data_IF_140011177102
#
_entry.id   IF_140011177102
#
_cell.length_a   1.000
_cell.length_b   1.000
_cell.length_c   1.000
_cell.angle_alpha   90.00
_cell.angle_beta   90.00
_cell.angle_gamma   90.00
#
_symmetry.space_group_name_H-M   'P 1'
#
loop_
_entity.id
_entity.type
_entity.pdbx_description
1 polymer ?
#
# COMPACT_ATOMS: atom_id res chain seq x y z
N UNK A 1 -28.58 -49.20 22.63
CA UNK A 1 -27.02 -49.34 22.70
C UNK A 1 -25.77 -49.23 21.68
N UNK A 2 -26.54 -49.65 20.46
CA UNK A 2 -25.48 -50.06 19.15
C UNK A 2 -25.87 -48.39 18.18
N UNK A 3 -26.52 -47.65 18.39
CA UNK A 3 -26.87 -46.41 17.82
C UNK A 3 -25.72 -45.55 18.61
N UNK A 4 -25.75 -45.21 20.16
CA UNK A 4 -25.11 -44.53 20.83
C UNK A 4 -23.45 -44.80 20.78
N UNK A 5 -23.26 -46.19 20.73
CA UNK A 5 -21.91 -46.26 20.04
C UNK A 5 -21.34 -46.38 18.61
N UNK A 6 -22.21 -46.26 17.48
CA UNK A 6 -22.08 -45.75 16.36
C UNK A 6 -21.65 -44.54 16.46
N UNK A 7 -22.80 -43.53 17.28
CA UNK A 7 -22.48 -42.30 17.24
C UNK A 7 -21.27 -41.87 17.80
N UNK A 8 -20.58 -42.20 18.81
CA UNK A 8 -19.64 -42.56 19.75
C UNK A 8 -18.18 -42.67 19.34
N UNK A 9 -18.67 -44.03 17.85
CA UNK A 9 -17.19 -44.07 16.81
C UNK A 9 -16.98 -42.80 15.83
N UNK A 10 -18.50 -42.88 15.43
CA UNK A 10 -18.43 -41.16 14.33
C UNK A 10 -17.84 -40.09 14.34
N UNK A 11 -17.60 -40.03 16.30
CA UNK A 11 -16.94 -39.11 17.03
C UNK A 11 -15.42 -39.05 17.87
N UNK A 12 -14.98 -40.01 17.43
CA UNK A 12 -13.79 -40.55 17.49
C UNK A 12 -12.61 -40.77 16.25
N UNK A 13 -12.92 -40.24 14.72
CA UNK A 13 -12.18 -39.56 13.66
C UNK A 13 -11.62 -38.75 14.44
N UNK A 14 -10.28 -38.18 14.01
CA UNK A 14 -9.97 -36.41 14.16
C UNK A 14 -10.49 -36.32 12.76
N UNK A 15 -11.02 -35.01 13.25
CA UNK A 15 -11.02 -34.17 11.68
C UNK A 15 -9.83 -34.00 10.84
N UNK A 16 -9.44 -34.57 10.84
CA UNK A 16 -8.50 -34.51 9.57
C UNK A 16 -8.30 -33.06 8.94
N UNK A 17 -8.40 -32.23 9.37
CA UNK A 17 -8.81 -30.77 8.78
C UNK A 17 -7.89 -30.75 7.55
N UNK A 18 -8.57 -30.59 6.73
CA UNK A 18 -8.08 -30.65 5.16
C UNK A 18 -7.20 -29.34 4.88
N UNK A 19 -7.40 -28.32 5.53
CA UNK A 19 -6.82 -26.91 5.55
C UNK A 19 -5.27 -27.04 6.71
N UNK A 20 -4.89 -28.01 7.19
CA UNK A 20 -3.79 -28.41 7.71
C UNK A 20 -2.83 -27.81 6.77
N UNK A 21 -1.61 -26.93 7.17
CA UNK A 21 -0.24 -26.68 6.62
C UNK A 21 0.76 -27.86 6.93
N UNK A 22 0.60 -28.63 5.83
CA UNK A 22 2.01 -29.48 5.41
C UNK A 22 3.23 -29.42 5.29
N UNK A 23 3.35 -28.05 4.33
CA UNK A 23 4.63 -27.68 3.91
C UNK A 23 4.80 -26.21 3.60
N UNK A 24 5.86 -25.82 3.87
CA UNK A 24 6.15 -24.48 3.40
C UNK A 24 7.98 -23.99 2.73
N UNK A 25 7.43 -23.42 1.55
CA UNK A 25 8.71 -23.30 1.21
C UNK A 25 9.32 -21.71 0.89
N UNK A 26 9.83 -20.86 1.16
CA UNK A 26 10.97 -19.94 0.98
C UNK A 26 11.67 -19.82 0.44
N UNK A 27 11.35 -19.16 -0.44
CA UNK A 27 12.53 -18.42 -1.49
C UNK A 27 13.18 -17.14 -1.82
N UNK A 28 14.29 -16.95 -2.49
CA UNK A 28 14.59 -15.35 -2.97
C UNK A 28 14.30 -15.39 -4.58
N UNK A 29 13.60 -14.08 -4.56
CA UNK A 29 13.16 -13.90 -6.17
C UNK A 29 13.49 -12.58 -6.17
N UNK A 30 13.43 -11.61 -7.56
CA UNK A 30 13.70 -10.26 -7.51
C UNK A 30 12.72 -9.81 -7.59
N UNK A 31 12.82 -8.64 -6.79
CA UNK A 31 11.44 -7.38 -7.32
C UNK A 31 11.82 -6.50 -8.34
N UNK A 32 10.68 -5.63 -8.63
CA UNK A 32 11.31 -4.31 -9.83
C UNK A 32 12.14 -3.91 -10.24
N UNK A 33 13.04 -3.56 -9.13
CA UNK A 33 14.24 -2.66 -8.66
C UNK A 33 15.35 -3.56 -9.33
N UNK A 34 15.09 -5.06 -9.09
CA UNK A 34 16.29 -6.34 -9.38
C UNK A 34 16.93 -5.98 -7.84
N UNK A 35 16.40 -6.12 -7.23
CA UNK A 35 16.67 -6.38 -5.82
C UNK A 35 16.11 -7.60 -5.32
N UNK A 36 16.75 -8.15 -4.65
CA UNK A 36 16.38 -9.78 -3.38
C UNK A 36 15.02 -9.43 -2.88
N UNK A 37 14.28 -10.05 -2.82
CA UNK A 37 13.17 -10.17 -1.83
C UNK A 37 12.61 -11.69 -2.01
N UNK A 38 11.46 -11.79 -0.89
CA UNK A 38 10.70 -13.28 -0.12
C UNK A 38 9.98 -13.58 -1.24
N UNK A 39 9.77 -14.86 -1.09
CA UNK A 39 8.25 -15.44 -1.83
C UNK A 39 8.34 -16.97 -0.84
N UNK A 40 7.12 -17.14 -0.81
CA UNK A 40 6.92 -18.04 0.01
C UNK A 40 5.44 -18.92 -0.37
N UNK A 41 5.32 -20.41 -0.55
CA UNK A 41 4.52 -21.48 -0.94
C UNK A 41 4.00 -21.84 -0.06
N UNK A 42 2.56 -22.17 0.77
CA UNK A 42 2.57 -23.02 1.69
C UNK A 42 1.33 -23.69 1.07
N UNK A 43 1.55 -25.37 1.20
CA UNK A 43 0.48 -26.48 1.24
C UNK A 43 -0.56 -26.69 2.14
N UNK A 44 -1.67 -27.24 2.04
CA UNK A 44 -2.57 -27.66 2.51
C UNK A 44 -2.23 -29.01 2.26
N UNK A 45 -3.07 -29.94 3.30
CA UNK A 45 -3.27 -31.51 3.43
C UNK A 45 -3.89 -31.59 2.23
N UNK A 46 -5.24 -30.86 1.86
CA UNK A 46 -5.98 -31.01 0.75
C UNK A 46 -5.17 -31.11 -0.82
N UNK A 47 -3.84 -30.97 -1.16
CA UNK A 47 -3.01 -30.30 -1.85
C UNK A 47 -3.71 -28.72 -2.11
N UNK A 48 -4.20 -28.37 -1.85
CA UNK A 48 -4.43 -26.45 -2.02
C UNK A 48 -3.13 -25.69 -2.06
N UNK A 49 -2.51 -24.90 -2.66
CA UNK A 49 -1.32 -24.39 -2.86
C UNK A 49 -1.60 -22.78 -2.54
N UNK A 50 -0.88 -21.82 -1.83
CA UNK A 50 -0.88 -20.11 -1.56
C UNK A 50 0.49 -20.13 -1.99
N UNK A 51 1.08 -19.09 -2.37
CA UNK A 51 2.01 -18.09 -3.34
C UNK A 51 2.23 -16.84 -2.95
N UNK A 52 2.77 -16.43 -1.88
CA UNK A 52 2.70 -14.74 -1.97
C UNK A 52 4.35 -14.65 -2.11
N UNK A 53 4.67 -12.92 -2.27
CA UNK A 53 5.71 -12.32 -2.23
C UNK A 53 5.95 -10.93 -1.84
N UNK A 54 6.86 -10.83 -1.29
CA UNK A 54 6.94 -9.43 -0.26
C UNK A 54 7.19 -8.15 -0.91
N UNK A 55 6.82 -7.42 -0.97
CA UNK A 55 7.13 -5.81 -1.22
C UNK A 55 8.30 -4.85 -0.26
N UNK A 56 8.98 -4.38 -1.17
CA UNK A 56 10.20 -3.71 -0.30
C UNK A 56 10.47 -2.08 -0.40
N UNK A 57 10.65 -1.32 0.46
CA UNK A 57 10.79 -0.08 0.38
C UNK A 57 12.47 0.93 -0.60
N UNK A 58 12.48 2.07 -1.05
CA UNK A 58 13.20 2.81 -1.13
C UNK A 58 13.32 3.72 0.06
N UNK A 59 12.77 4.62 0.48
CA UNK A 59 12.53 5.27 1.37
C UNK A 59 11.45 4.12 2.41
N UNK A 60 12.15 4.46 3.65
CA UNK A 60 11.09 3.79 4.41
C UNK A 60 11.33 4.87 6.01
N UNK A 61 10.38 4.51 6.50
CA UNK A 61 10.04 5.03 7.87
C UNK A 61 11.08 4.58 9.09
N UNK A 62 11.74 5.43 10.10
CA UNK A 62 12.43 4.87 10.46
C UNK A 62 11.86 3.78 11.84
N UNK A 63 10.57 3.84 11.76
CA UNK A 63 9.11 2.64 12.81
C UNK A 63 8.84 1.88 12.32
N UNK A 64 9.41 1.61 10.74
CA UNK A 64 8.68 0.62 10.20
C UNK A 64 9.30 -1.01 10.83
N UNK A 65 8.56 -1.92 10.65
CA UNK A 65 9.00 -3.10 11.27
C UNK A 65 10.09 -3.63 10.15
N UNK A 66 11.26 -4.55 10.41
CA UNK A 66 12.32 -4.80 9.68
C UNK A 66 12.24 -5.68 8.55
N UNK A 67 12.71 -5.33 7.64
CA UNK A 67 13.19 -5.85 6.46
C UNK A 67 14.22 -6.16 6.44
N UNK A 68 14.65 -7.98 6.89
CA UNK A 68 15.39 -8.79 6.81
C UNK A 68 16.50 -8.80 5.96
N UNK A 69 17.49 -8.49 6.00
CA UNK A 69 18.79 -8.67 4.71
C UNK A 69 19.81 -9.27 5.45
N UNK A 70 20.32 -9.38 4.47
CA UNK A 70 21.89 -10.38 5.07
C UNK A 70 22.94 -9.78 5.49
N UNK A 71 23.12 -8.75 4.58
CA UNK A 71 24.28 -8.17 4.80
C UNK A 71 25.68 -8.08 4.05
N UNK A 72 25.51 -9.02 3.50
CA UNK A 72 27.01 -9.65 3.17
C UNK A 72 27.20 -9.02 1.81
N UNK A 73 27.89 -8.17 1.39
CA UNK A 73 28.75 -7.03 0.65
C UNK A 73 29.03 -7.64 -0.53
N UNK A 74 29.83 -8.78 -0.61
CA UNK A 74 29.10 -9.84 -1.75
C UNK A 74 28.50 -10.60 -2.72
N UNK A 75 27.32 -10.37 -2.28
CA UNK A 75 25.89 -11.00 -2.34
C UNK A 75 25.48 -10.04 -2.44
N UNK A 76 24.58 -9.08 -3.82
CA UNK A 76 23.58 -8.53 -4.19
C UNK A 76 23.60 -7.13 -3.41
N UNK A 77 25.30 -6.73 -3.21
CA UNK A 77 25.65 -5.48 -2.76
C UNK A 77 24.99 -5.19 -1.14
N UNK A 78 24.92 -6.37 -0.41
CA UNK A 78 24.36 -6.92 1.10
C UNK A 78 22.89 -6.65 1.36
N UNK A 79 21.97 -6.76 -0.11
CA UNK A 79 20.89 -6.51 0.05
C UNK A 79 20.25 -7.91 -0.18
N UNK A 80 20.70 -9.02 0.14
CA UNK A 80 20.74 -10.44 0.17
C UNK A 80 19.41 -10.74 0.63
N UNK A 81 18.18 -11.82 1.04
CA UNK A 81 17.29 -12.39 1.72
C UNK A 81 17.69 -13.68 2.41
N UNK A 82 18.61 -14.42 2.26
CA UNK A 82 18.75 -15.86 2.41
C UNK A 82 18.62 -16.03 4.15
N UNK A 83 18.63 -14.68 4.57
CA UNK A 83 18.40 -15.70 6.28
C UNK A 83 17.31 -15.45 6.75
N UNK A 84 16.10 -14.09 6.23
CA UNK A 84 14.69 -14.23 5.54
C UNK A 84 14.19 -15.61 5.44
N UNK A 85 14.65 -16.11 4.50
CA UNK A 85 14.43 -17.36 3.69
C UNK A 85 14.83 -18.62 4.13
N UNK A 86 15.68 -18.54 5.55
CA UNK A 86 16.23 -19.92 5.97
C UNK A 86 15.04 -19.89 7.04
N UNK A 87 15.00 -18.74 7.72
CA UNK A 87 13.88 -18.70 9.00
C UNK A 87 12.54 -19.34 8.14
N UNK A 88 12.00 -18.99 7.55
CA UNK A 88 10.64 -19.34 6.68
C UNK A 88 10.60 -21.25 6.79
N UNK A 89 12.14 -21.44 6.09
CA UNK A 89 12.24 -23.24 5.53
C UNK A 89 13.06 -23.99 7.22
N UNK A 90 12.75 -22.98 8.31
CA UNK A 90 13.50 -24.00 9.32
C UNK A 90 12.06 -23.55 10.37
N UNK A 91 12.67 -22.95 11.33
CA UNK A 91 11.72 -22.54 12.72
C UNK A 91 10.36 -21.57 12.44
N UNK A 92 10.06 -21.01 11.04
CA UNK A 92 9.00 -20.35 10.93
C UNK A 92 8.02 -22.17 10.40
N UNK A 93 8.68 -22.65 9.80
CA UNK A 93 7.87 -24.17 9.02
C UNK A 93 7.56 -25.19 10.35
N UNK A 94 8.71 -25.20 11.65
CA UNK A 94 8.58 -25.90 12.49
C UNK A 94 7.47 -25.66 13.44
N UNK A 95 7.25 -24.33 13.60
CA UNK A 95 6.56 -23.49 14.59
C UNK A 95 4.66 -23.81 14.16
N UNK A 96 4.00 -23.76 12.76
CA UNK A 96 2.67 -23.73 12.08
C UNK A 96 2.40 -24.69 11.19
N UNK A 97 3.58 -25.59 10.86
CA UNK A 97 2.89 -27.08 10.21
C UNK A 97 1.87 -27.64 11.28
N UNK A 98 0.69 -28.30 10.67
CA UNK A 98 -0.14 -28.94 11.23
C UNK A 98 -1.09 -28.00 11.68
N UNK A 99 -0.84 -26.64 11.82
CA UNK A 99 -1.71 -25.55 12.43
C UNK A 99 -2.70 -25.72 11.45
N UNK A 100 -4.40 -24.73 11.04
CA UNK A 100 -4.94 -24.79 10.38
C UNK A 100 -4.95 -23.43 9.65
N UNK A 101 -4.82 -23.50 8.00
CA UNK A 101 -4.72 -22.22 7.74
C UNK A 101 -5.73 -21.29 7.39
N UNK A 102 -6.96 -21.63 8.18
CA UNK A 102 -8.24 -20.82 8.19
C UNK A 102 -8.36 -19.83 9.49
N UNK A 103 -7.53 -20.03 10.21
CA UNK A 103 -7.25 -19.28 11.47
C UNK A 103 -6.01 -18.45 11.64
N UNK A 104 -6.17 -17.58 10.57
CA UNK A 104 -5.29 -16.16 10.35
C UNK A 104 -4.83 -15.87 11.37
N UNK A 105 -5.54 -15.08 12.59
CA UNK A 105 -5.14 -14.73 13.68
C UNK A 105 -4.26 -15.34 14.54
N UNK A 106 -4.54 -16.24 14.79
CA UNK A 106 -3.83 -17.58 15.47
C UNK A 106 -2.24 -18.00 15.17
N UNK A 107 -2.29 -18.17 13.32
CA UNK A 107 -1.29 -18.20 12.83
C UNK A 107 -0.47 -16.81 13.00
N UNK A 108 -1.03 -15.68 12.70
CA UNK A 108 -0.10 -14.56 12.55
C UNK A 108 0.50 -14.17 14.10
N UNK A 109 -0.02 -14.63 15.26
CA UNK A 109 0.39 -14.50 16.67
C UNK A 109 1.55 -15.70 17.11
N UNK A 110 0.89 -16.78 16.98
CA UNK A 110 2.05 -17.88 16.13
C UNK A 110 3.05 -17.28 15.72
N UNK A 111 3.38 -16.55 14.60
CA UNK A 111 4.74 -16.05 14.23
C UNK A 111 5.40 -14.89 15.17
N UNK A 112 3.96 -13.83 15.49
CA UNK A 112 4.70 -12.87 16.40
C UNK A 112 4.98 -13.44 17.70
N UNK A 113 4.82 -14.31 18.52
CA UNK A 113 5.11 -14.99 19.52
C UNK A 113 7.02 -15.68 19.27
N UNK A 114 6.92 -16.12 18.35
CA UNK A 114 8.00 -16.85 17.95
C UNK A 114 9.18 -16.00 17.55
N UNK A 115 8.86 -14.86 16.89
CA UNK A 115 9.92 -13.60 16.56
C UNK A 115 10.28 -12.85 17.86
N UNK A 116 9.23 -12.63 19.08
CA UNK A 116 9.40 -11.89 20.31
C UNK A 116 10.20 -10.75 20.26
N UNK A 117 10.18 -10.15 19.62
CA UNK A 117 10.66 -8.57 19.12
C UNK A 117 9.15 -7.52 18.75
N UNK A 118 9.72 -6.30 19.17
CA UNK A 118 8.55 -5.33 19.09
C UNK A 118 8.37 -5.04 17.31
N UNK A 119 9.71 -4.95 16.80
CA UNK A 119 10.19 -4.69 15.03
C UNK A 119 10.03 -5.77 14.29
N UNK A 120 10.09 -6.85 15.16
CA UNK A 120 9.97 -7.77 13.50
C UNK A 120 11.82 -8.68 13.59
N UNK A 121 12.42 -8.33 14.65
CA UNK A 121 14.44 -7.78 14.07
C UNK A 121 14.64 -9.20 13.99
N UNK A 122 14.50 -10.21 15.12
CA UNK A 122 14.58 -11.17 14.73
C UNK A 122 14.43 -12.39 13.69
N UNK A 123 13.51 -12.36 13.18
CA UNK A 123 12.49 -13.73 11.82
C UNK A 123 12.74 -12.47 10.44
N UNK A 124 12.61 -11.29 10.88
CA UNK A 124 12.20 -10.38 9.67
C UNK A 124 10.66 -10.24 9.05
N UNK A 125 10.10 -8.92 8.78
CA UNK A 125 8.79 -8.43 8.43
C UNK A 125 8.58 -9.49 7.45
N UNK A 126 9.70 -9.13 6.28
CA UNK A 126 9.55 -9.85 5.18
C UNK A 126 9.09 -11.43 5.23
N UNK A 127 10.36 -11.95 5.87
CA UNK A 127 9.63 -13.60 6.16
C UNK A 127 8.53 -14.05 6.95
N UNK A 128 7.96 -12.88 7.67
CA UNK A 128 6.77 -13.50 8.22
C UNK A 128 5.61 -12.89 7.59
N UNK A 129 5.64 -11.90 6.98
CA UNK A 129 4.49 -11.26 5.61
C UNK A 129 4.41 -12.11 4.33
N UNK A 130 5.50 -12.79 4.34
CA UNK A 130 5.54 -13.54 3.10
C UNK A 130 4.60 -15.09 3.75
N UNK A 131 4.50 -15.55 4.63
CA UNK A 131 3.99 -16.79 5.17
C UNK A 131 2.19 -16.20 5.07
N UNK A 132 2.00 -15.53 6.11
CA UNK A 132 0.78 -15.08 6.16
C UNK A 132 0.19 -14.18 5.24
N UNK A 133 0.71 -14.20 4.11
CA UNK A 133 -0.26 -13.86 2.72
C UNK A 133 -0.52 -14.88 2.14
N UNK A 134 0.60 -15.86 2.18
CA UNK A 134 0.77 -17.52 1.13
C UNK A 134 -0.53 -18.06 1.95
N UNK A 135 -0.43 -18.25 3.53
CA UNK A 135 -1.75 -18.93 4.37
C UNK A 135 -2.83 -18.73 3.53
N UNK A 136 -2.83 -17.39 3.89
CA UNK A 136 -4.13 -17.05 3.41
C UNK A 136 -4.72 -16.98 1.76
N UNK A 137 -4.27 -17.10 1.01
CA UNK A 137 -4.19 -17.24 -0.23
C UNK A 137 -4.40 -18.58 -0.17
N UNK A 138 -3.72 -19.87 0.82
CA UNK A 138 -4.27 -21.31 0.31
C UNK A 138 -5.59 -21.41 1.05
N UNK A 139 -5.98 -20.66 2.10
CA UNK A 139 -7.22 -20.88 2.86
C UNK A 139 -8.29 -20.49 2.18
N UNK A 140 -7.98 -19.23 1.44
CA UNK A 140 -9.20 -18.96 0.83
C UNK A 140 -9.44 -19.72 -0.61
N UNK A 141 -7.97 -20.50 -1.57
CA UNK A 141 -8.29 -21.25 -2.20
C UNK A 141 -9.24 -22.62 -1.62
N UNK A 142 -8.38 -22.97 -0.46
CA UNK A 142 -9.06 -24.01 0.28
C UNK A 142 -10.58 -24.08 0.42
N UNK A 143 -11.07 -23.09 0.67
CA UNK A 143 -12.78 -22.47 0.76
C UNK A 143 -12.79 -22.43 -0.30
N UNK A 144 -12.67 -22.27 -1.40
CA UNK A 144 -13.70 -21.98 -2.70
C UNK A 144 -13.94 -20.61 -2.75
N UNK A 145 -13.22 -20.11 -2.17
CA UNK A 145 -13.60 -18.37 -2.28
C UNK A 145 -11.89 -17.43 -2.97
N UNK A 146 -13.17 -16.12 -4.03
CA UNK A 146 -11.77 -15.52 -4.31
C UNK A 146 -10.85 -14.54 -2.83
N UNK A 147 -9.71 -14.07 -2.69
CA UNK A 147 -9.06 -13.70 -2.13
C UNK A 147 -9.69 -12.31 -1.64
N UNK A 148 -9.96 -11.34 -2.25
CA UNK A 148 -10.57 -10.04 -1.65
C UNK A 148 -12.28 -10.51 -0.51
N UNK A 149 -13.02 -12.06 -1.32
CA UNK A 149 -13.76 -12.48 -0.15
C UNK A 149 -13.90 -13.00 0.76
N UNK A 150 -13.09 -13.95 0.79
CA UNK A 150 -12.26 -14.66 1.81
C UNK A 150 -12.13 -13.50 3.38
N UNK A 151 -11.34 -12.28 2.69
CA UNK A 151 -11.09 -11.22 3.64
C UNK A 151 -12.53 -10.64 4.12
N UNK A 152 -12.96 -10.30 3.28
CA UNK A 152 -14.27 -9.24 3.28
C UNK A 152 -15.75 -10.10 3.77
N UNK A 153 -15.72 -11.01 3.07
CA UNK A 153 -16.98 -11.75 3.65
C UNK A 153 -18.11 -11.30 2.41
N UNK A 154 -19.24 -11.23 2.59
CA UNK A 154 -20.49 -11.16 2.00
C UNK A 154 -20.69 -9.36 1.87
N UNK A 155 -19.88 -8.68 2.22
CA UNK A 155 -19.66 -7.07 2.26
C UNK A 155 -18.62 -6.76 1.56
N UNK A 156 -18.10 -7.58 1.24
CA UNK A 156 -16.68 -7.11 -0.23
C UNK A 156 -17.24 -6.77 -1.25
N UNK A 157 -17.69 -5.30 -1.03
CA UNK A 157 -18.06 -4.99 -2.92
C UNK A 157 -17.79 -3.50 -3.54
N UNK A 158 -16.95 -3.04 -2.60
CA UNK A 158 -16.82 -1.46 -2.79
C UNK A 158 -15.16 -1.56 -3.81
N UNK A 159 -15.05 -1.39 -5.17
CA UNK A 159 -13.66 -0.81 -5.56
C UNK A 159 -13.04 0.39 -5.10
N UNK A 160 -11.96 0.05 -4.97
CA UNK A 160 -11.18 1.64 -4.41
C UNK A 160 -11.08 2.80 -5.67
N UNK A 161 -11.22 4.01 -5.28
CA UNK A 161 -10.53 4.99 -5.87
C UNK A 161 -8.68 4.83 -6.15
N UNK A 162 -8.57 4.90 -7.21
CA UNK A 162 -7.33 4.68 -7.15
C UNK A 162 -6.04 6.26 -7.62
N UNK A 163 -5.75 6.16 -6.75
CA UNK A 163 -4.42 7.66 -6.54
C UNK A 163 -3.35 6.93 -7.57
N UNK A 164 -3.45 7.77 -8.81
CA UNK A 164 -2.05 7.33 -9.75
C UNK A 164 -1.22 8.30 -10.20
N UNK A 165 -0.15 7.82 -9.41
CA UNK A 165 0.99 8.73 -9.65
C UNK A 165 2.03 8.89 -10.75
N UNK A 166 1.50 9.92 -11.43
CA UNK A 166 1.64 10.16 -12.78
C UNK A 166 3.13 10.86 -12.93
N UNK A 167 3.77 11.10 -12.21
CA UNK A 167 4.99 12.26 -12.37
C UNK A 167 5.57 11.80 -10.60
N UNK A 168 6.65 11.65 -11.22
CA UNK A 168 7.88 11.10 -10.29
C UNK A 168 8.73 12.28 -9.88
N UNK A 169 9.08 12.51 -8.88
CA UNK A 169 10.35 13.23 -8.34
C UNK A 169 10.97 12.71 -6.93
N UNK A 170 11.36 13.59 -6.24
CA UNK A 170 12.26 13.10 -4.79
C UNK A 170 12.99 12.34 -5.28
N UNK A 171 12.62 11.67 -4.07
CA UNK A 171 13.66 10.06 -4.07
C UNK A 171 13.46 9.02 -4.99
N UNK A 172 12.21 9.35 -5.99
CA UNK A 172 11.63 8.45 -7.26
C UNK A 172 11.93 8.94 -8.94
N UNK A 173 12.88 10.06 -8.63
CA UNK A 173 13.35 10.55 -9.76
C UNK A 173 14.71 10.94 -9.53
N UNK A 174 15.45 11.24 -10.78
CA UNK A 174 16.76 11.55 -10.58
C UNK A 174 15.93 13.32 -11.07
N UNK A 175 15.52 13.93 -11.04
CA UNK A 175 14.91 15.59 -11.45
C UNK A 175 15.26 16.67 -10.36
N UNK A 176 14.81 17.61 -10.75
CA UNK A 176 14.32 18.91 -9.99
C UNK A 176 13.37 19.18 -9.00
N UNK A 177 12.48 17.89 -9.23
CA UNK A 177 11.14 18.43 -8.07
C UNK A 177 11.25 17.53 -6.35
N UNK A 178 10.89 18.29 -5.63
CA UNK A 178 11.30 17.65 -4.32
C UNK A 178 10.10 16.97 -3.90
N UNK A 179 9.33 17.25 -4.43
CA UNK A 179 8.13 16.04 -4.11
C UNK A 179 7.74 14.92 -4.95
N UNK A 180 7.70 13.82 -4.35
CA UNK A 180 8.26 12.84 -4.48
C UNK A 180 7.24 12.36 -5.27
N UNK A 181 5.68 12.64 -5.17
CA UNK A 181 4.68 11.84 -6.16
C UNK A 181 3.36 12.93 -6.41
N UNK A 182 3.40 13.23 -7.81
CA UNK A 182 2.12 13.90 -8.49
C UNK A 182 0.91 12.71 -9.20
N UNK A 183 0.21 12.92 -7.85
CA UNK A 183 -1.16 11.51 -8.42
C UNK A 183 -2.72 12.74 -9.07
N UNK A 184 -3.15 11.94 -9.82
CA UNK A 184 -4.78 12.08 -10.57
C UNK A 184 -5.30 11.05 -9.82
N UNK A 185 -6.18 11.41 -9.59
CA UNK A 185 -7.64 10.52 -8.83
C UNK A 185 -8.73 10.97 -9.45
N UNK A 186 -8.89 10.43 -10.52
CA UNK A 186 -10.32 9.79 -11.00
C UNK A 186 -11.71 10.16 -9.46
N UNK A 187 -13.08 10.65 -9.81
CA UNK A 187 -13.71 10.61 -8.68
C UNK A 187 -15.58 11.04 -9.20
N UNK A 188 -15.30 11.25 -10.65
CA UNK A 188 -16.73 10.90 -11.26
C UNK A 188 -17.04 9.86 -11.64
N UNK A 189 -16.11 8.83 -12.49
CA UNK A 189 -16.71 7.88 -13.33
C UNK A 189 -17.38 7.16 -12.83
N UNK A 190 -18.35 6.05 -13.35
CA UNK A 190 -19.57 5.27 -12.79
C UNK A 190 -18.92 4.22 -12.41
N UNK A 191 -17.58 3.40 -12.92
CA UNK A 191 -17.23 2.18 -12.47
C UNK A 191 -15.49 2.35 -12.27
N UNK A 192 -14.73 1.28 -11.78
CA UNK A 192 -13.27 1.05 -11.32
C UNK A 192 -12.77 1.15 -13.05
N UNK A 193 -13.48 0.34 -13.71
CA UNK A 193 -13.37 0.21 -15.17
C UNK A 193 -12.87 1.26 -15.59
N UNK A 194 -13.65 2.82 -15.73
CA UNK A 194 -14.05 3.85 -16.19
C UNK A 194 -13.03 4.51 -15.68
N UNK A 195 -12.69 4.80 -14.08
CA UNK A 195 -11.26 5.35 -13.43
C UNK A 195 -10.14 5.01 -14.14
N UNK A 196 -10.07 3.76 -14.08
CA UNK A 196 -8.89 3.19 -14.93
C UNK A 196 -8.73 3.26 -16.33
N UNK A 197 -9.64 3.44 -16.98
CA UNK A 197 -9.71 4.17 -18.30
C UNK A 197 -9.30 5.49 -18.61
N UNK A 198 -9.79 6.84 -17.67
CA UNK A 198 -9.07 8.04 -17.74
C UNK A 198 -8.32 7.64 -17.22
N UNK A 199 -7.89 7.52 -16.37
CA UNK A 199 -6.37 7.38 -15.80
C UNK A 199 -5.07 7.11 -17.18
N UNK A 200 -5.39 6.10 -17.71
CA UNK A 200 -4.74 5.76 -18.59
C UNK A 200 -4.38 6.58 -19.75
N UNK A 201 -5.99 7.50 -20.45
CA UNK A 201 -6.37 8.66 -21.04
C UNK A 201 -5.49 10.00 -20.73
N UNK A 202 -5.58 10.07 -19.73
CA UNK A 202 -4.64 11.47 -18.66
C UNK A 202 -3.12 10.64 -19.06
N UNK A 203 -2.98 9.77 -18.51
CA UNK A 203 -1.17 9.41 -18.68
C UNK A 203 -0.74 9.23 -20.01
N UNK A 204 -1.48 9.04 -21.34
CA UNK A 204 -0.93 9.34 -23.14
C UNK A 204 -1.35 10.71 -23.13
N UNK A 205 -1.67 11.01 -23.14
CA UNK A 205 -2.34 13.04 -22.73
C UNK A 205 -1.17 13.46 -22.82
N UNK A 206 -0.50 13.15 -21.28
CA UNK A 206 1.09 13.62 -20.53
C UNK A 206 2.31 14.10 -21.12
N UNK A 207 2.05 12.48 -21.48
CA UNK A 207 2.88 11.92 -22.55
C UNK A 207 3.21 12.28 -24.12
N UNK A 208 2.00 13.52 -24.66
CA UNK A 208 2.27 13.81 -25.41
C UNK A 208 2.84 14.93 -25.30
N UNK A 209 2.17 15.43 -24.14
CA UNK A 209 2.78 17.21 -23.90
C UNK A 209 4.19 17.39 -23.97
N UNK A 210 4.57 16.59 -22.44
CA UNK A 210 5.76 16.21 -22.77
C UNK A 210 6.75 16.53 -23.65
N UNK A 211 6.30 15.34 -24.37
CA UNK A 211 7.37 14.61 -25.77
C UNK A 211 7.30 16.32 -26.65
N UNK A 212 6.12 16.81 -26.77
CA UNK A 212 5.95 18.18 -27.71
C UNK A 212 6.54 19.14 -26.84
N UNK A 213 7.17 19.58 -25.63
CA UNK A 213 7.90 20.14 -25.44
C UNK A 213 9.31 19.60 -25.32
N UNK A 214 9.72 18.50 -25.81
CA UNK A 214 10.91 18.02 -26.09
C UNK A 214 11.24 17.53 -24.85
N UNK A 215 10.59 17.25 -23.18
CA UNK A 215 10.94 16.84 -22.25
C UNK A 215 10.85 15.50 -22.12
N UNK A 216 11.39 14.65 -21.04
CA UNK A 216 11.61 13.26 -20.90
C UNK A 216 10.35 12.89 -21.07
N UNK A 217 9.96 11.53 -21.14
CA UNK A 217 9.21 10.46 -21.10
C UNK A 217 9.37 9.37 -20.41
N UNK A 218 10.37 9.28 -20.49
CA UNK A 218 11.35 8.10 -19.15
C UNK A 218 10.51 8.07 -17.92
N UNK A 219 9.87 6.78 -17.36
CA UNK A 219 9.47 6.41 -16.08
C UNK A 219 10.60 6.37 -15.21
N UNK A 220 9.66 6.43 -13.93
CA UNK A 220 10.38 6.31 -12.51
C UNK A 220 10.15 4.68 -12.09
N UNK A 221 10.35 4.55 -10.67
CA UNK A 221 10.84 3.08 -9.80
C UNK A 221 8.78 3.00 -10.17
N UNK A 222 7.60 3.52 -10.14
CA UNK A 222 6.37 3.29 -10.34
C UNK A 222 5.64 3.51 -11.16
N UNK A 223 6.15 4.24 -12.29
CA UNK A 223 5.88 3.70 -13.41
C UNK A 223 5.43 6.00 -14.09
N UNK A 224 5.11 7.35 -13.28
CA UNK A 224 5.26 7.86 -13.56
C UNK A 224 5.99 8.58 -14.53
N UNK A 225 6.07 9.34 -15.14
CA UNK A 225 7.07 10.56 -15.63
C UNK A 225 7.88 10.73 -15.26
N UNK A 226 9.41 11.15 -15.34
CA UNK A 226 10.37 11.94 -14.58
C UNK A 226 11.21 13.04 -15.26
N UNK A 227 10.26 14.31 -15.88
CA UNK A 227 10.52 15.01 -16.64
C UNK A 227 11.38 16.11 -15.34
N UNK A 228 12.23 17.11 -16.12
CA UNK A 228 12.61 18.62 -15.27
C UNK A 228 11.52 19.36 -15.21
N UNK A 229 10.57 19.98 -14.08
CA UNK A 229 10.02 21.18 -14.35
C UNK A 229 10.40 21.83 -13.73
N UNK A 230 10.42 23.13 -13.77
CA UNK A 230 11.03 24.30 -13.52
C UNK A 230 10.54 24.34 -12.00
N UNK A 231 9.15 24.07 -11.15
CA UNK A 231 8.46 24.27 -10.07
C UNK A 231 7.48 23.05 -10.18
N UNK A 232 7.18 22.82 -8.56
CA UNK A 232 5.93 21.54 -8.49
C UNK A 232 4.34 22.97 -9.37
N UNK A 233 4.23 24.00 -9.19
CA UNK A 233 3.42 24.90 -9.83
C UNK A 233 3.39 24.12 -11.20
N UNK A 234 4.32 24.15 -11.91
CA UNK A 234 4.35 24.08 -13.46
C UNK A 234 3.83 22.42 -13.91
N UNK A 235 4.70 21.57 -12.56
CA UNK A 235 3.98 20.36 -12.67
C UNK A 235 3.05 20.02 -12.61
N UNK A 236 1.84 20.82 -11.65
CA UNK A 236 0.74 20.63 -11.44
C UNK A 236 -0.38 21.07 -12.25
N UNK A 237 0.57 22.48 -12.98
CA UNK A 237 -0.39 22.91 -14.12
C UNK A 237 -0.13 22.34 -15.33
N UNK A 238 0.68 21.81 -15.61
CA UNK A 238 0.92 20.90 -16.81
C UNK A 238 0.13 19.49 -16.61
N UNK A 239 -0.03 18.89 -15.77
CA UNK A 239 -1.21 18.06 -15.22
C UNK A 239 -2.42 17.72 -15.74
N UNK A 240 -2.87 19.18 -14.89
CA UNK A 240 -4.18 20.19 -15.32
C UNK A 240 -4.55 19.77 -16.98
N UNK A 241 -3.66 20.32 -17.98
CA UNK A 241 -3.66 20.39 -19.00
C UNK A 241 -3.89 19.10 -19.74
N UNK A 242 -3.09 18.27 -19.24
CA UNK A 242 -3.00 16.48 -19.58
C UNK A 242 -4.60 16.16 -19.38
N UNK A 243 -5.13 16.63 -17.97
CA UNK A 243 -6.38 16.41 -18.09
C UNK A 243 -6.90 16.61 -18.59
N UNK A 244 -7.65 17.85 -19.11
CA UNK A 244 -8.27 18.71 -19.95
C UNK A 244 -8.19 18.51 -21.30
N UNK A 245 -7.14 18.04 -21.90
CA UNK A 245 -6.51 17.49 -23.00
C UNK A 245 -7.04 15.74 -23.31
N UNK A 246 -7.58 15.43 -22.76
CA UNK A 246 -7.79 13.78 -22.26
C UNK A 246 -9.29 14.01 -22.59
N UNK A 247 -10.09 15.29 -22.45
CA UNK A 247 -11.65 15.56 -22.27
C UNK A 247 -11.80 15.28 -20.47
N UNK A 248 -11.50 15.53 -19.89
CA UNK A 248 -11.76 15.02 -18.48
C UNK A 248 -11.88 17.12 -17.66
N UNK A 249 -12.51 17.04 -17.34
CA UNK A 249 -12.56 18.22 -16.28
C UNK A 249 -11.50 18.69 -15.34
N UNK A 250 -10.38 19.03 -15.15
CA UNK A 250 -9.58 19.00 -13.60
C UNK A 250 -10.65 19.97 -12.81
N UNK A 251 -10.54 19.18 -11.21
CA UNK A 251 -11.37 19.68 -10.39
C UNK A 251 -12.63 18.83 -9.86
N UNK A 252 -13.54 18.58 -10.83
CA UNK A 252 -14.66 18.05 -11.47
C UNK A 252 -14.83 16.64 -11.50
N UNK A 253 -13.88 15.97 -12.71
CA UNK A 253 -13.74 14.93 -13.19
C UNK A 253 -12.49 13.79 -12.22
N UNK A 254 -11.70 14.79 -12.44
CA UNK A 254 -10.26 14.37 -11.73
C UNK A 254 -9.86 15.25 -10.62
N UNK A 255 -9.73 14.86 -9.56
CA UNK A 255 -8.55 15.54 -8.76
C UNK A 255 -7.17 15.46 -8.30
N UNK A 256 -6.50 15.93 -7.59
CA UNK A 256 -5.11 15.54 -7.79
C UNK A 256 -4.72 15.27 -6.25
N UNK A 257 -3.73 14.67 -6.39
CA UNK A 257 -3.11 14.43 -4.71
C UNK A 257 -1.29 14.23 -4.81
N UNK A 258 -0.96 14.64 -3.71
CA UNK A 258 0.55 14.47 -3.42
C UNK A 258 0.99 13.38 -2.41
N UNK A 259 2.01 13.16 -2.59
CA UNK A 259 3.02 12.68 -1.76
C UNK A 259 4.62 13.58 -1.98
N UNK A 260 4.44 14.19 -0.20
CA UNK A 260 5.51 14.87 -0.17
C UNK A 260 6.77 14.19 0.51
N UNK A 261 6.81 13.08 1.09
CA UNK A 261 7.76 12.22 1.69
C UNK A 261 8.23 13.31 2.46
N UNK A 262 8.02 14.44 3.03
CA UNK A 262 8.69 15.20 3.59
C UNK A 262 9.76 15.47 4.32
N UNK A 263 10.00 13.60 5.04
CA UNK A 263 11.15 13.13 5.83
C UNK A 263 12.47 13.51 4.95
N UNK A 264 12.27 13.22 3.39
CA UNK A 264 13.48 13.00 2.53
C UNK A 264 14.32 14.76 2.70
N UNK A 265 13.68 15.47 2.35
CA UNK A 265 14.18 17.19 2.94
C UNK A 265 13.97 17.99 4.12
N UNK A 266 13.66 17.35 4.90
CA UNK A 266 13.97 17.83 6.41
C UNK A 266 14.96 17.88 7.53
N UNK A 267 16.08 19.10 6.97
CA UNK A 267 17.31 19.14 7.88
C UNK A 267 17.42 20.11 8.34
N UNK A 268 18.20 19.90 9.66
CA UNK A 268 18.28 21.09 10.98
C UNK A 268 17.17 22.20 11.52
N UNK A 269 16.03 21.62 11.15
CA UNK A 269 14.64 22.10 11.85
C UNK A 269 13.72 22.59 10.80
N UNK A 270 14.22 22.15 9.40
CA UNK A 270 13.57 22.87 8.50
C UNK A 270 13.55 22.44 7.28
N UNK A 271 12.35 22.73 6.55
CA UNK A 271 12.05 21.93 5.26
C UNK A 271 12.56 22.66 4.26
N UNK A 272 13.62 22.13 3.43
CA UNK A 272 14.65 22.47 1.99
C UNK A 272 14.43 21.81 0.83
N UNK A 273 13.28 23.19 0.32
CA UNK A 273 12.59 22.11 -0.87
C UNK A 273 13.84 23.01 -2.16
N UNK A 274 15.16 22.33 -2.17
CA UNK A 274 16.28 22.25 -3.51
C UNK A 274 16.03 22.90 -4.74
N UNK A 275 14.95 22.21 -5.20
CA UNK A 275 14.71 22.95 -6.54
C UNK A 275 13.93 24.36 -6.94
N UNK A 276 13.47 24.56 -5.69
CA UNK A 276 12.16 25.59 -5.36
C UNK A 276 13.47 27.05 -4.62
N UNK A 277 14.56 26.72 -4.37
CA UNK A 277 15.82 27.25 -3.37
C UNK A 277 14.95 27.78 -1.87
N UNK A 278 14.15 26.95 -1.57
CA UNK A 278 13.43 27.57 -0.45
C UNK A 278 13.93 26.72 1.03
N UNK A 279 14.02 28.00 1.39
CA UNK A 279 14.19 26.90 3.38
C UNK A 279 13.06 27.54 4.73
N UNK A 280 12.55 26.44 4.74
CA UNK A 280 11.17 26.29 5.36
C UNK A 280 10.73 26.20 6.79
N UNK A 281 10.16 26.84 8.11
CA UNK A 281 9.71 26.42 9.38
C UNK A 281 8.74 25.70 8.50
N UNK A 282 8.11 24.85 10.01
CA UNK A 282 6.52 24.19 9.54
C UNK A 282 5.75 24.75 9.38
N UNK A 283 5.51 26.16 10.26
CA UNK A 283 4.46 26.85 9.87
C UNK A 283 4.67 27.06 8.80
N UNK A 284 5.55 27.61 8.10
CA UNK A 284 5.61 28.30 6.53
C UNK A 284 5.73 27.00 5.67
N UNK A 285 6.32 26.08 5.80
CA UNK A 285 5.99 24.73 5.05
C UNK A 285 4.34 24.51 4.74
N UNK A 286 3.76 24.51 6.21
CA UNK A 286 2.17 24.17 6.22
C UNK A 286 1.24 25.35 5.33
N UNK A 287 2.01 26.41 5.53
CA UNK A 287 1.51 27.47 3.98
C UNK A 287 1.52 27.22 3.40
N UNK A 288 3.12 26.96 2.61
CA UNK A 288 3.09 26.51 1.59
C UNK A 288 2.01 25.41 1.10
N UNK A 289 1.75 24.36 1.77
CA UNK A 289 0.93 23.26 1.33
C UNK A 289 -0.29 23.71 1.34
N UNK A 290 -0.83 24.47 2.02
CA UNK A 290 -2.39 25.37 2.10
C UNK A 290 -2.02 26.34 0.59
N UNK A 291 -1.27 27.36 0.63
CA UNK A 291 -1.18 27.51 -1.12
C UNK A 291 -1.21 26.91 -2.02
N UNK A 292 -0.63 25.88 -2.11
CA UNK A 292 -0.78 24.81 -3.16
C UNK A 292 -2.42 24.07 -3.51
N UNK A 293 -2.55 23.58 -2.40
CA UNK A 293 -4.12 23.28 -2.05
C UNK A 293 -5.37 24.54 -2.76
N UNK A 294 -5.15 25.83 -2.03
CA UNK A 294 -5.91 26.72 -2.98
C UNK A 294 -5.72 27.07 -4.51
N UNK A 295 -4.98 26.48 -5.09
CA UNK A 295 -4.54 26.92 -6.19
C UNK A 295 -4.74 25.68 -6.82
N UNK A 296 -4.92 24.71 -6.81
CA UNK A 296 -4.92 23.54 -7.32
C UNK A 296 -6.21 22.33 -7.24
N UNK A 297 -6.75 21.85 -7.83
CA UNK A 297 -7.96 20.87 -7.02
C UNK A 297 -7.45 19.50 -6.29
N UNK A 298 -6.42 19.49 -4.72
CA UNK A 298 -5.30 18.79 -3.70
C UNK A 298 -6.89 18.27 -3.17
N UNK A 299 -6.85 17.04 -2.94
CA UNK A 299 -7.97 16.67 -2.41
C UNK A 299 -6.98 15.79 -1.30
N UNK A 300 -5.82 15.25 -1.56
CA UNK A 300 -5.44 14.29 -0.51
C UNK A 300 -3.77 15.28 -0.56
N UNK A 301 -3.01 15.28 0.33
CA UNK A 301 -1.52 15.49 0.96
C UNK A 301 -1.11 14.13 1.46
N UNK A 302 0.00 13.36 1.53
CA UNK A 302 1.07 12.24 1.46
C UNK A 302 2.37 12.84 2.89
N UNK A 303 2.44 12.54 3.81
CA UNK A 303 3.70 13.15 4.29
C UNK A 303 3.79 14.09 4.31
N UNK A 304 2.90 14.94 4.76
CA UNK A 304 3.02 17.03 4.26
C UNK A 304 4.32 17.36 5.33
N UNK A 305 4.24 16.87 6.44
CA UNK A 305 5.32 16.85 7.45
C UNK A 305 6.54 15.85 7.61
N UNK A 306 7.56 16.32 8.35
CA UNK A 306 8.71 15.03 8.94
C UNK A 306 7.32 13.83 9.69
N UNK A 307 8.30 13.03 9.44
CA UNK A 307 7.80 11.66 10.83
C UNK A 307 7.68 12.08 12.18
N UNK A 308 8.48 12.55 12.23
CA UNK A 308 8.84 13.38 13.99
C UNK A 308 8.27 14.45 14.21
N UNK A 309 7.33 15.49 13.61
CA UNK A 309 7.70 16.82 13.64
C UNK A 309 5.85 16.89 13.97
N UNK A 310 5.71 16.23 14.93
CA UNK A 310 4.02 16.25 15.61
C UNK A 310 3.64 17.95 15.82
N UNK A 311 4.66 18.87 15.92
CA UNK A 311 3.98 19.78 16.52
C UNK A 311 3.43 20.51 14.54
N UNK A 312 4.00 20.42 13.81
CA UNK A 312 3.68 20.76 12.59
C UNK A 312 2.70 20.12 11.62
N UNK A 313 2.76 18.54 11.91
CA UNK A 313 1.74 17.37 11.23
C UNK A 313 0.17 18.77 12.17
N UNK A 314 0.24 19.26 13.44
CA UNK A 314 -0.76 19.75 14.48
C UNK A 314 -0.99 21.06 13.61
N UNK A 315 0.02 21.79 13.13
CA UNK A 315 -0.31 22.91 12.52
C UNK A 315 -0.90 22.77 11.37
N UNK A 316 -0.56 21.84 10.51
CA UNK A 316 -0.90 21.24 8.93
C UNK A 316 -2.43 20.39 9.32
N UNK A 317 -2.78 20.22 10.18
CA UNK A 317 -3.47 19.26 10.61
C UNK A 317 -4.86 20.09 10.82
N UNK A 318 -4.91 21.52 11.59
CA UNK A 318 -5.70 22.26 11.94
C UNK A 318 -6.29 23.29 10.99
N UNK A 319 -4.85 23.36 9.34
CA UNK A 319 -4.63 24.47 8.84
C UNK A 319 -5.87 23.70 7.50
N UNK A 320 -5.29 22.60 7.65
CA UNK A 320 -6.42 21.99 6.01
C UNK A 320 -7.10 20.90 6.12
N UNK A 321 -6.84 19.99 7.13
CA UNK A 321 -7.34 18.53 7.46
C UNK A 321 -9.20 18.20 7.72
N UNK A 322 -9.98 20.15 7.21
CA UNK A 322 -11.10 19.97 6.77
C UNK A 322 -11.64 19.96 5.25
N UNK A 323 -10.56 20.26 4.70
CA UNK A 323 -10.45 20.54 3.03
C UNK A 323 -9.36 19.33 2.39
N UNK A 324 -8.41 18.78 2.96
CA UNK A 324 -7.64 18.03 2.12
C UNK A 324 -7.28 16.85 3.54
N UNK A 325 -7.68 15.54 2.90
CA UNK A 325 -7.02 14.66 3.23
C UNK A 325 -5.55 14.29 3.37
N UNK A 326 -5.01 14.07 4.68
CA UNK A 326 -3.71 14.04 5.29
C UNK A 326 -3.43 12.91 5.33
N UNK A 327 -2.86 12.53 4.95
CA UNK A 327 -2.09 10.74 5.14
C UNK A 327 -0.71 9.94 5.65
N UNK A 328 -0.71 10.02 6.94
CA UNK A 328 0.12 9.68 7.50
C UNK A 328 0.92 8.15 7.09
N UNK A 329 2.08 8.37 6.13
CA UNK A 329 2.98 7.11 5.97
C UNK A 329 3.97 7.04 6.89
N UNK A 330 5.02 7.52 6.79
CA UNK A 330 6.02 7.37 7.78
C UNK A 330 5.79 8.09 9.32
N UNK A 331 4.88 8.48 9.02
CA UNK A 331 4.20 9.43 10.56
C UNK A 331 3.63 7.56 11.34
N UNK A 332 2.90 7.08 10.72
CA UNK A 332 2.40 6.01 11.06
C UNK A 332 2.53 4.61 11.29
N UNK A 333 3.16 4.47 10.14
CA UNK A 333 4.03 3.02 9.16
C UNK A 333 2.92 1.75 9.61
N UNK A 334 1.74 2.30 9.22
CA UNK A 334 1.03 0.96 9.55
C UNK A 334 0.56 0.37 10.93
N UNK A 335 1.35 1.28 12.07
CA UNK A 335 1.59 0.71 13.24
C UNK A 335 0.24 1.26 14.24
N UNK A 336 -0.69 0.52 14.86
CA UNK A 336 -2.26 0.82 15.39
C UNK A 336 -1.32 1.64 16.52
N UNK A 337 -0.51 1.29 17.52
CA UNK A 337 -0.09 1.91 18.66
C UNK A 337 -0.03 3.57 18.08
N UNK A 338 0.59 3.64 17.62
CA UNK A 338 1.32 4.99 16.66
C UNK A 338 0.35 5.61 15.91
N UNK A 339 -0.88 5.09 15.31
CA UNK A 339 -1.91 5.35 14.99
C UNK A 339 -2.79 6.04 15.86
N UNK A 340 -3.05 5.01 17.17
CA UNK A 340 -3.95 5.71 18.26
C UNK A 340 -3.35 6.85 18.83
N UNK A 341 -2.35 7.48 19.00
CA UNK A 341 -1.43 8.23 19.53
C UNK A 341 -1.72 9.51 18.38
N UNK A 342 -2.02 9.35 17.31
CA UNK A 342 -2.29 10.76 16.30
C UNK A 342 -3.88 10.59 16.36
N UNK A 343 -4.53 9.66 16.62
CA UNK A 343 -6.13 9.89 16.68
C UNK A 343 -6.13 10.70 17.63
N UNK A 344 -5.79 10.72 19.05
CA UNK A 344 -5.73 11.00 20.45
C UNK A 344 -5.50 12.32 20.37
N UNK A 345 -4.70 12.64 19.42
CA UNK A 345 -3.48 14.13 19.22
C UNK A 345 -4.24 14.88 18.23
N UNK A 346 -5.21 14.22 17.51
CA UNK A 346 -5.81 15.27 16.66
C UNK A 346 -4.75 15.34 15.07
N UNK A 347 -4.10 14.16 14.96
CA UNK A 347 -2.89 14.84 14.08
C UNK A 347 -3.50 13.99 12.73
N UNK A 348 -3.11 14.32 11.57
CA UNK A 348 -3.78 13.75 10.01
C UNK A 348 -5.38 13.41 10.10
N UNK A 349 -5.80 12.81 9.47
CA UNK A 349 -7.27 12.06 9.17
C UNK A 349 -6.97 10.92 8.09
N UNK A 350 -6.53 10.30 7.99
CA UNK A 350 -5.96 9.14 7.07
C UNK A 350 -4.54 8.52 6.82
N UNK A 351 -4.42 7.39 7.20
CA UNK A 351 -3.62 6.22 7.45
C UNK A 351 -3.14 5.85 5.97
N UNK A 352 -1.70 5.47 5.30
CA UNK A 352 -1.77 4.95 4.41
C UNK A 352 -1.20 3.47 4.72
N UNK A 353 -1.53 2.33 4.27
CA UNK A 353 -1.64 0.65 4.39
C UNK A 353 -0.33 0.00 3.88
N UNK A 354 0.87 -0.41 4.51
CA UNK A 354 1.91 -1.04 3.55
C UNK A 354 1.88 -2.21 4.28
N UNK A 355 1.28 -3.32 3.62
CA UNK A 355 1.40 -4.64 4.42
C UNK A 355 3.28 -4.54 5.10
N UNK A 356 4.02 -4.53 4.19
CA UNK A 356 5.12 -4.95 5.09
C UNK A 356 5.79 -3.75 5.82
N UNK A 357 5.44 -3.16 6.76
CA UNK A 357 5.58 -1.55 7.45
C UNK A 357 4.99 -2.23 8.39
N UNK A 358 4.56 -3.79 8.54
CA UNK A 358 4.18 -4.05 9.94
C UNK A 358 4.26 -5.58 10.26
N UNK A 359 3.97 -6.46 8.97
CA UNK A 359 4.55 -7.73 8.56
C UNK A 359 3.37 -8.76 9.15
N UNK A 360 2.36 -8.65 9.39
CA UNK A 360 1.16 -9.51 9.46
C UNK A 360 0.18 -9.11 8.36
N UNK A 361 -0.73 -10.09 8.11
CA UNK A 361 -1.99 -9.56 7.79
C UNK A 361 -3.32 -9.13 8.86
N UNK A 362 -2.95 -9.85 9.78
CA UNK A 362 -3.91 -9.40 10.96
C UNK A 362 -3.25 -8.39 11.72
N UNK A 363 -1.97 -7.45 11.77
CA UNK A 363 -2.18 -6.38 12.45
C UNK A 363 -2.26 -5.19 11.46
N UNK A 364 -2.03 -5.53 10.11
CA UNK A 364 -2.51 -4.84 8.45
C UNK A 364 -4.29 -4.44 8.88
N UNK A 365 -4.97 -5.19 9.23
CA UNK A 365 -6.56 -5.06 9.28
C UNK A 365 -6.62 -4.85 10.42
N UNK A 366 -6.36 -4.74 11.33
CA UNK A 366 -6.47 -4.13 12.57
C UNK A 366 -6.43 -2.27 12.35
N UNK A 367 -5.47 -2.16 11.74
CA UNK A 367 -4.83 -0.59 11.42
C UNK A 367 -5.88 -0.04 10.80
N UNK A 368 -6.74 -0.83 9.48
CA UNK A 368 -7.35 -0.10 8.90
C UNK A 368 -8.99 -0.20 9.51
N UNK A 369 -9.09 -1.13 10.31
CA UNK A 369 -10.05 -1.56 11.05
C UNK A 369 -10.36 0.42 12.17
N UNK A 370 -9.00 0.30 12.89
CA UNK A 370 -8.99 1.38 13.61
C UNK A 370 -9.07 3.23 12.70
N UNK A 371 -8.60 2.35 12.09
CA UNK A 371 -8.71 4.16 11.40
C UNK A 371 -10.05 4.23 11.12
N UNK A 372 -10.99 3.65 10.42
CA UNK A 372 -11.89 3.78 10.00
C UNK A 372 -12.88 3.77 11.20
N UNK A 373 -12.96 3.54 12.54
CA UNK A 373 -13.73 3.46 13.67
C UNK A 373 -13.67 4.89 14.08
N UNK A 374 -11.76 5.63 13.78
CA UNK A 374 -11.65 6.91 13.83
C UNK A 374 -12.06 7.86 13.19
N UNK A 375 -13.05 7.33 12.41
CA UNK A 375 -13.76 8.52 10.69
C UNK A 375 -12.22 8.89 10.24
N UNK A 376 -10.80 7.95 10.22
CA UNK A 376 -9.54 8.28 9.07
C UNK A 376 -10.57 7.68 8.11
N UNK A 377 -9.79 7.94 6.69
CA UNK A 377 -9.48 6.55 5.52
C UNK A 377 -7.94 6.27 5.51
N UNK A 378 -8.66 4.95 5.02
CA UNK A 378 -7.50 4.09 4.70
C UNK A 378 -7.20 3.83 3.36
N UNK A 379 -6.09 4.31 2.84
CA UNK A 379 -5.52 4.05 1.71
C UNK A 379 -4.58 2.96 1.39
N UNK A 380 -4.71 1.84 0.48
CA UNK A 380 -4.14 0.62 0.82
C UNK A 380 -3.04 1.33 0.19
N UNK A 381 -1.61 0.52 -0.11
CA UNK A 381 -0.35 1.49 -0.88
C UNK A 381 0.69 0.29 -0.74
N UNK A 382 0.93 0.41 -3.07
CA UNK A 382 2.36 -0.28 -2.88
C UNK A 382 3.94 0.06 -2.13
N UNK A 383 4.60 -0.46 -2.69
CA UNK A 383 6.07 -0.03 -2.33
C UNK A 383 6.39 0.42 -3.54
N UNK A 384 7.88 0.86 -3.43
CA UNK A 384 8.63 1.35 -4.52
C UNK A 384 9.02 -0.01 -5.13
N UNK A 385 9.65 -0.99 -4.53
CA UNK A 385 10.08 -2.59 -5.03
C UNK A 385 8.72 -3.39 -5.01
N UNK A 386 8.29 -3.58 -5.76
CA UNK A 386 6.78 -4.51 -6.08
C UNK A 386 7.56 -5.60 -6.98
N UNK A 387 6.41 -6.43 -6.79
CA UNK A 387 6.43 -7.85 -7.50
C UNK A 387 5.47 -8.01 -8.15
N UNK A 388 5.16 -9.70 -8.83
CA UNK A 388 3.72 -9.53 -9.58
C UNK A 388 2.27 -9.57 -8.75
N UNK A 389 2.94 -9.99 -7.70
CA UNK A 389 1.70 -9.98 -6.51
C UNK A 389 0.57 -8.84 -6.34
N UNK A 390 -0.66 -9.14 -6.13
CA UNK A 390 -1.47 -8.33 -6.36
C UNK A 390 -2.18 -8.46 -5.25
N UNK A 391 -2.04 -9.09 -4.19
CA UNK A 391 -2.74 -9.23 -2.69
C UNK A 391 -3.32 -7.85 -2.21
N UNK A 392 -2.42 -6.74 -2.59
CA UNK A 392 -2.92 -5.20 -2.06
C UNK A 392 -4.39 -5.34 -2.74
N UNK A 393 -4.75 -5.77 -4.09
CA UNK A 393 -5.96 -5.35 -4.91
C UNK A 393 -7.14 -5.80 -3.40
N UNK A 394 -6.68 -7.19 -3.48
CA UNK A 394 -7.85 -7.62 -2.97
C UNK A 394 -8.06 -7.54 -1.39
N UNK A 395 -6.98 -6.80 -0.93
CA UNK A 395 -7.19 -6.40 0.74
C UNK A 395 -8.16 -4.81 -0.01
N UNK A 396 -7.76 -4.26 -0.49
CA UNK A 396 -8.84 -2.86 -0.88
C UNK A 396 -9.94 -3.23 -0.73
N UNK A 397 -10.44 -4.11 -1.92
CA UNK A 397 -11.94 -4.63 -1.52
C UNK A 397 -12.53 -5.19 -0.50
N UNK A 398 -11.59 -5.83 -0.01
CA UNK A 398 -12.02 -6.78 1.02
C UNK A 398 -12.41 -6.24 1.81
N UNK A 399 -11.58 -5.24 2.44
CA UNK A 399 -11.84 -4.40 3.70
C UNK A 399 -12.35 -3.20 3.55
N UNK A 400 -13.14 -3.27 2.02
CA UNK A 400 -13.55 -2.19 1.26
C UNK A 400 -12.93 -0.60 1.93
N UNK A 401 -11.76 -0.41 1.83
CA UNK A 401 -11.05 0.25 2.11
C UNK A 401 -11.15 2.05 1.11
N UNK A 402 -11.94 1.54 0.31
CA UNK A 402 -12.22 3.16 -0.68
C UNK A 402 -11.14 3.50 -1.28
N UNK A 403 -9.49 3.23 -0.80
CA UNK A 403 -8.95 4.46 -1.61
C UNK A 403 -7.75 3.26 -2.41
N UNK A 404 -6.96 3.31 -3.00
CA UNK A 404 -5.95 2.32 -3.35
C UNK A 404 -4.53 3.36 -4.17
N UNK A 405 -3.82 3.34 -3.86
CA UNK A 405 -2.03 3.61 -4.11
C UNK A 405 -1.29 2.47 -4.55
N UNK A 406 -1.06 2.80 -5.92
CA UNK A 406 -0.24 1.29 -6.50
C UNK A 406 0.44 2.02 -7.90
N UNK A 407 1.06 3.15 -7.77
CA UNK A 407 1.79 3.65 -8.97
C UNK A 407 0.90 4.44 -10.02
N UNK A 408 1.33 4.15 -11.45
CA UNK A 408 0.72 4.67 -12.46
C UNK A 408 0.36 3.59 -13.32
N UNK A 409 0.26 4.03 -15.01
CA UNK A 409 -0.08 3.11 -15.85
C UNK A 409 0.67 2.30 -16.83
N UNK A 410 1.83 2.56 -15.96
CA UNK A 410 2.80 1.87 -16.85
C UNK A 410 3.54 0.70 -15.89
N UNK A 411 4.62 0.11 -16.19
CA UNK A 411 5.52 -1.09 -15.82
C UNK A 411 4.16 -2.30 -14.61
N UNK A 412 4.65 -3.65 -15.32
CA UNK A 412 3.88 -4.48 -14.83
C UNK A 412 3.53 -5.01 -13.37
N UNK A 413 4.31 -4.51 -12.75
CA UNK A 413 4.54 -4.72 -11.07
C UNK A 413 3.59 -3.47 -11.02
N UNK A 414 2.73 -2.67 -11.40
CA UNK A 414 1.79 -1.73 -11.21
C UNK A 414 0.45 -2.56 -11.82
N UNK A 415 0.63 -2.66 -12.78
CA UNK A 415 -0.20 -2.80 -13.59
C UNK A 415 -1.13 -4.61 -13.50
N UNK A 416 -0.83 -5.17 -12.84
CA UNK A 416 -1.04 -6.33 -12.17
C UNK A 416 -1.95 -6.35 -11.06
N UNK A 417 -1.24 -4.93 -10.21
CA UNK A 417 -2.41 -4.83 -9.03
C UNK A 417 -4.04 -3.77 -9.91
N UNK A 418 -4.05 -3.18 -10.65
CA UNK A 418 -4.69 -2.43 -11.41
C UNK A 418 -5.67 -3.52 -12.50
N UNK A 419 -5.27 -4.71 -12.88
CA UNK A 419 -5.67 -5.63 -13.68
C UNK A 419 -6.63 -6.57 -12.65
N UNK A 420 -5.98 -6.77 -11.60
CA UNK A 420 -6.37 -7.54 -10.19
C UNK A 420 -7.90 -7.05 -10.21
N UNK A 421 -8.15 -5.83 -9.69
CA UNK A 421 -9.60 -5.12 -9.50
C UNK A 421 -9.98 -5.21 -10.70
N UNK A 422 -9.93 -4.99 -11.78
CA UNK A 422 -10.56 -5.30 -13.07
C UNK A 422 -11.31 -6.63 -13.12
N UNK A 423 -11.01 -7.40 -12.71
CA UNK A 423 -11.09 -9.26 -12.33
C UNK A 423 -11.91 -9.20 -11.06
N UNK A 424 -12.21 -8.68 -10.23
CA UNK A 424 -12.79 -8.40 -9.05
C UNK A 424 -14.06 -7.80 -9.60
N UNK A 425 -13.87 -6.56 -10.17
CA UNK A 425 -15.33 -5.78 -10.82
C UNK A 425 -15.93 -6.71 -11.66
N UNK A 426 -15.49 -7.60 -12.55
CA UNK A 426 -16.19 -8.37 -13.14
C UNK A 426 -16.82 -9.57 -12.46
N UNK A 427 -15.94 -10.00 -11.57
CA UNK A 427 -16.38 -11.33 -10.49
C UNK A 427 -18.03 -10.05 -9.58
N UNK A 428 -17.89 -9.05 -9.57
CA UNK A 428 -19.06 -8.57 -8.63
C UNK A 428 -20.26 -8.40 -9.34
N UNK A 429 -19.55 -7.94 -10.63
CA UNK A 429 -20.86 -7.40 -11.76
C UNK A 429 -21.60 -6.30 -11.68
N UNK A 430 -22.86 -6.59 -10.79
CA UNK A 430 -23.90 -5.71 -11.11
C UNK A 430 -23.75 -5.20 -9.38
N UNK A 431 -23.43 -5.88 -8.21
CA UNK A 431 -23.20 -5.48 -7.27
C UNK A 431 -22.10 -4.75 -6.82
N UNK A 432 -20.94 -4.53 -7.83
CA UNK A 432 -20.02 -3.95 -7.93
C UNK A 432 -19.83 -2.03 -7.65
N UNK A 433 -19.45 -1.89 -6.12
CA UNK A 433 -19.54 -0.33 -5.91
C UNK A 433 -18.73 0.52 -6.22
N UNK A 434 -18.05 2.15 -7.07
CA UNK A 434 -17.48 2.66 -7.15
C UNK A 434 -17.58 3.71 -6.11
N UNK A 435 -16.96 4.33 -5.34
CA UNK A 435 -17.40 5.43 -4.13
C UNK A 435 -17.18 6.90 -4.72
N UNK A 436 -16.46 7.25 -5.94
CA UNK A 436 -15.87 8.30 -6.23
C UNK A 436 -15.77 9.30 -5.19
N UNK A 437 -16.14 10.16 -4.62
CA UNK A 437 -15.98 11.20 -4.21
C UNK A 437 -16.35 10.85 -2.49
N UNK A 438 -17.15 10.22 -2.17
CA UNK A 438 -17.39 9.44 -1.12
C UNK A 438 -16.62 8.78 -0.86
N UNK A 439 -15.44 8.16 -1.40
CA UNK A 439 -14.39 7.70 -0.94
C UNK A 439 -13.50 8.50 0.12
N UNK A 440 -13.61 10.07 0.07
CA UNK A 440 -12.92 11.00 1.05
C UNK A 440 -13.88 11.60 2.53
N UNK A 441 -14.46 10.61 2.67
CA UNK A 441 -15.39 10.57 4.41
C UNK A 441 -15.17 11.35 5.28
N UNK A 442 -13.77 11.66 5.25
CA UNK A 442 -12.74 12.08 6.65
C UNK A 442 -12.99 13.83 6.43
N UNK A 443 -13.71 14.19 4.96
CA UNK A 443 -13.50 15.76 4.75
C UNK A 443 -14.77 16.07 4.56
N UNK A 444 -15.99 15.88 5.93
CA UNK A 444 -16.83 16.43 6.25
C UNK A 444 -17.19 17.68 7.20
#
# INVERSE_FOLDING_TARGET
MQAAQLAQELLSFPEETMSAIVDIIGREILDSRGNPTVECDVLLESGTMGRAAVPSGASTGSREAIELRDGEAGRYNGKGVLKAVEHINTEISEAIMGLDASEQAFLDKTLLELDGTDNKSRLGANAMLAVSMAVAKAAAEEAGLPLYRYFGGSGAMQLPVPMMNIVNGGAHANNSLDIQEFMIVPVSQPTFREALRCGAEVFHALKKILSDRGMSTAVGDEGGFAPNFGSNDECLSTILQAIEKAGYRAGEDVLLALDCAASEFYHDGKYQLAGEGLQLSSTEFADYLANLADKFPIVSIEDGMHESDWAGWKVLTDKLGKKVQLVGDDLFVTNTRILKEGIEKGIANSILIKINQIGTLTETFAAIEMAKRAGYTAVISHRSGETEDSTIADIAVGLNAGQIKTGSLSRSDRISKYNQLLRIEEDLGDIASYPGKSAFYNLR
#
